data_IF_240408736962
#
_entry.id   IF_240408736962
#
_cell.length_a   1.000
_cell.length_b   1.000
_cell.length_c   1.000
_cell.angle_alpha   90.00
_cell.angle_beta   90.00
_cell.angle_gamma   90.00
#
_symmetry.space_group_name_H-M   'P 1'
#
loop_
_entity.id
_entity.type
_entity.pdbx_description
1 polymer ?
#
# COMPACT_ATOMS: atom_id res chain seq x y z
N UNK A 1 -6.91 28.75 7.71
CA UNK A 1 -7.94 28.37 6.19
C UNK A 1 -7.06 26.82 6.19
N UNK A 2 -8.12 25.80 6.03
CA UNK A 2 -7.47 24.67 5.70
C UNK A 2 -7.20 24.65 4.60
N UNK A 3 -6.34 24.80 3.77
CA UNK A 3 -6.27 24.51 2.31
C UNK A 3 -6.59 23.14 1.35
N UNK A 4 -8.15 23.14 0.98
CA UNK A 4 -8.43 21.85 0.29
C UNK A 4 -7.20 21.22 -0.76
N UNK A 5 -6.80 19.86 -0.33
CA UNK A 5 -5.76 19.17 -1.43
C UNK A 5 -6.69 19.22 -2.34
N UNK A 6 -5.91 19.67 -3.67
CA UNK A 6 -6.50 19.37 -4.96
C UNK A 6 -6.88 17.88 -5.33
N UNK A 7 -8.13 17.72 -6.08
CA UNK A 7 -8.75 16.39 -6.34
C UNK A 7 -7.79 15.76 -7.34
N UNK A 8 -6.97 16.22 -8.13
CA UNK A 8 -6.00 15.40 -8.78
C UNK A 8 -4.89 14.82 -7.46
N UNK A 9 -4.59 15.38 -6.87
CA UNK A 9 -3.17 15.11 -5.97
C UNK A 9 -4.13 13.87 -5.37
N UNK A 10 -5.24 13.91 -4.42
CA UNK A 10 -5.94 13.38 -3.69
C UNK A 10 -5.97 11.86 -4.69
N UNK A 11 -6.50 11.79 -5.87
CA UNK A 11 -6.52 10.82 -6.68
C UNK A 11 -5.14 9.86 -6.73
N UNK A 12 -4.23 10.70 -7.09
CA UNK A 12 -2.48 10.28 -7.35
C UNK A 12 -2.31 9.46 -6.25
N UNK A 13 -2.48 10.16 -4.28
CA UNK A 13 -2.24 9.41 -3.90
C UNK A 13 -2.64 8.34 -2.56
N UNK A 14 -4.26 8.50 -3.10
CA UNK A 14 -5.18 7.23 -3.15
C UNK A 14 -4.48 6.25 -3.80
N UNK A 15 -4.31 6.28 -4.94
CA UNK A 15 -3.95 5.35 -6.18
C UNK A 15 -2.45 4.86 -5.76
N UNK A 16 -1.65 5.40 -5.68
CA UNK A 16 -0.02 5.36 -5.02
C UNK A 16 -0.28 3.99 -4.00
N UNK A 17 -0.96 4.89 -3.32
CA UNK A 17 -1.09 4.28 -1.83
C UNK A 17 -1.55 2.44 -2.01
N UNK A 18 -2.81 2.36 -2.81
CA UNK A 18 -3.75 0.80 -3.11
C UNK A 18 -2.40 0.43 -4.07
N UNK A 19 -1.98 0.81 -5.08
CA UNK A 19 -0.78 0.27 -5.87
C UNK A 19 0.60 0.03 -4.94
N UNK A 20 0.79 0.32 -4.51
CA UNK A 20 2.35 -0.07 -3.35
C UNK A 20 1.72 -1.47 -2.56
N UNK A 21 0.61 -0.87 -2.01
CA UNK A 21 0.06 -2.38 -1.13
C UNK A 21 -0.89 -3.49 -1.88
N UNK A 22 -0.85 -3.45 -3.04
CA UNK A 22 -1.49 -4.86 -3.75
C UNK A 22 0.15 -5.02 -4.69
N UNK A 23 1.24 -4.60 -4.63
CA UNK A 23 2.41 -4.99 -5.51
C UNK A 23 2.91 -5.72 -4.20
N UNK A 24 2.90 -5.21 -2.93
CA UNK A 24 3.96 -6.15 -1.97
C UNK A 24 2.57 -7.34 -1.72
N UNK A 25 1.42 -7.35 -1.89
CA UNK A 25 0.79 -8.36 -1.82
C UNK A 25 0.68 -9.49 -2.63
N UNK A 26 1.26 -9.33 -3.61
CA UNK A 26 1.44 -9.94 -4.71
C UNK A 26 2.34 -10.88 -4.51
N UNK A 27 3.75 -10.34 -3.75
CA UNK A 27 4.89 -11.34 -3.39
C UNK A 27 4.61 -11.73 -2.08
N UNK A 28 4.18 -11.46 -1.32
CA UNK A 28 3.53 -11.73 -0.27
C UNK A 28 2.87 -13.12 -0.04
N UNK A 29 1.76 -13.30 -1.11
CA UNK A 29 0.69 -14.16 -1.48
C UNK A 29 1.72 -15.27 -2.06
N UNK A 30 3.21 -15.47 -2.67
CA UNK A 30 4.21 -16.13 -3.50
C UNK A 30 4.85 -16.81 -2.32
N UNK A 31 5.18 -16.41 -1.02
CA UNK A 31 5.82 -17.09 -0.27
C UNK A 31 4.90 -17.31 0.95
N UNK A 32 4.14 -16.92 1.02
CA UNK A 32 2.96 -17.31 2.17
C UNK A 32 2.02 -19.15 1.68
N UNK A 33 2.49 -19.80 2.30
CA UNK A 33 2.22 -21.15 2.66
C UNK A 33 0.58 -21.58 2.31
N UNK A 34 0.14 -22.02 0.92
CA UNK A 34 -1.31 -21.68 0.59
C UNK A 34 -2.24 -22.25 1.84
N UNK A 35 -3.58 -21.48 2.40
CA UNK A 35 -4.30 -21.50 3.45
C UNK A 35 -4.10 -21.18 4.56
N UNK A 36 -2.08 -20.60 4.41
CA UNK A 36 -1.86 -20.35 5.88
C UNK A 36 -2.01 -18.81 6.53
N UNK A 37 -2.33 -18.59 7.58
CA UNK A 37 -2.72 -16.82 8.47
C UNK A 37 -2.08 -15.37 7.43
N UNK A 38 -1.05 -15.65 7.04
CA UNK A 38 -0.37 -14.82 5.82
C UNK A 38 -1.15 -14.81 4.92
N UNK A 39 -1.25 -16.19 4.14
CA UNK A 39 -1.65 -15.88 2.64
C UNK A 39 -3.42 -15.42 3.01
N UNK A 40 -3.89 -16.17 4.04
CA UNK A 40 -5.10 -15.83 3.63
C UNK A 40 -5.76 -13.71 4.32
N UNK A 41 -4.26 -13.55 5.30
CA UNK A 41 -4.91 -11.91 5.57
C UNK A 41 -4.20 -11.14 4.15
N UNK A 42 -3.51 -11.86 3.54
CA UNK A 42 -2.98 -11.04 2.39
C UNK A 42 -4.07 -10.80 0.82
N UNK A 43 -4.49 -12.29 0.96
CA UNK A 43 -5.91 -12.29 0.20
C UNK A 43 -7.24 -11.30 0.63
N UNK A 44 -6.83 -11.43 1.67
CA UNK A 44 -8.41 -10.35 2.20
C UNK A 44 -8.33 -9.13 2.41
N UNK A 45 -7.03 -8.67 2.34
CA UNK A 45 -6.82 -7.25 2.35
C UNK A 45 -7.03 -6.74 0.47
N UNK A 46 -6.49 -7.96 -0.17
CA UNK A 46 -6.21 -7.55 -1.85
C UNK A 46 -7.47 -7.08 -2.31
N UNK A 47 -8.66 -8.88 -1.66
CA UNK A 47 -9.98 -7.90 -2.01
C UNK A 47 -10.53 -6.80 -1.42
N UNK A 48 -10.54 -6.15 -0.47
CA UNK A 48 -10.87 -5.02 -0.07
C UNK A 48 -9.87 -3.58 -1.21
N UNK A 49 -8.66 -3.74 -1.38
CA UNK A 49 -8.42 -3.20 -2.56
C UNK A 49 -9.41 -2.97 -3.75
N UNK A 50 -9.61 -4.28 -4.18
CA UNK A 50 -10.33 -4.55 -5.57
C UNK A 50 -11.70 -3.63 -5.57
N UNK A 51 -12.53 -3.80 -4.02
CA UNK A 51 -13.15 -3.30 -3.77
C UNK A 51 -13.35 -1.48 -3.25
N UNK A 52 -12.09 -0.86 -3.36
CA UNK A 52 -11.61 0.56 -2.97
C UNK A 52 -11.57 0.94 -4.53
N UNK A 53 -11.47 0.32 -5.31
CA UNK A 53 -10.72 0.70 -6.44
C UNK A 53 -11.34 0.97 -8.06
N UNK A 54 -12.76 1.00 -7.91
CA UNK A 54 -14.02 1.23 -8.85
C UNK A 54 -13.68 3.11 -9.21
N UNK A 55 -13.75 3.27 -7.99
CA UNK A 55 -13.98 4.97 -8.27
C UNK A 55 -12.57 5.48 -8.77
N UNK A 56 -11.49 4.65 -8.26
CA UNK A 56 -10.26 4.92 -8.98
C UNK A 56 -9.41 4.81 -10.45
N UNK A 57 -10.45 3.67 -10.82
CA UNK A 57 -10.40 3.45 -12.17
C UNK A 57 -11.25 4.15 -12.99
N UNK A 58 -12.12 4.79 -12.94
CA UNK A 58 -13.56 5.45 -13.76
C UNK A 58 -12.59 6.82 -14.28
N UNK A 59 -11.56 7.69 -13.27
CA UNK A 59 -11.09 8.78 -13.60
C UNK A 59 -9.95 8.41 -13.93
N UNK A 60 -9.37 9.01 -15.35
CA UNK A 60 -8.03 8.94 -16.27
C UNK A 60 -7.26 10.15 -15.50
N UNK A 61 -6.03 9.69 -14.73
CA UNK A 61 -4.90 10.47 -14.49
C UNK A 61 -4.46 11.94 -15.43
N UNK A 62 -4.34 12.96 -14.59
CA UNK A 62 -4.02 14.07 -15.49
C UNK A 62 -2.19 13.53 -15.87
N UNK A 63 -1.53 13.99 -16.94
CA UNK A 63 -0.63 13.70 -17.56
C UNK A 63 0.88 14.14 -16.51
N UNK A 64 0.14 15.12 -15.57
CA UNK A 64 1.31 15.70 -14.68
C UNK A 64 1.60 14.88 -13.54
N UNK A 65 -0.39 14.42 -12.69
CA UNK A 65 -0.33 13.09 -11.67
C UNK A 65 0.30 12.17 -12.33
N UNK A 66 0.10 11.96 -13.80
CA UNK A 66 0.75 10.16 -14.59
C UNK A 66 2.11 10.31 -14.03
N UNK A 67 3.27 11.33 -14.41
CA UNK A 67 4.29 11.48 -13.98
C UNK A 67 4.69 11.16 -12.53
N UNK A 68 4.30 12.07 -11.96
CA UNK A 68 4.03 12.19 -10.50
C UNK A 68 3.97 10.68 -9.89
N UNK A 69 3.22 9.77 -10.52
CA UNK A 69 2.99 8.84 -10.37
C UNK A 69 4.15 7.56 -10.84
N UNK A 70 4.33 7.97 -11.83
CA UNK A 70 5.61 7.32 -12.25
C UNK A 70 7.05 7.51 -11.60
N UNK A 71 7.08 8.46 -11.10
CA UNK A 71 8.20 8.77 -10.28
C UNK A 71 8.13 8.22 -9.00
N UNK A 72 7.31 8.34 -8.22
CA UNK A 72 7.13 7.54 -7.06
C UNK A 72 7.61 6.17 -7.05
N UNK A 73 6.86 4.84 -8.18
CA UNK A 73 7.16 4.07 -8.39
C UNK A 73 8.63 4.06 -8.61
N UNK A 74 9.25 4.33 -9.68
CA UNK A 74 11.11 4.24 -9.52
C UNK A 74 11.26 4.42 -8.70
N UNK A 75 11.41 5.55 -7.55
CA UNK A 75 11.91 5.70 -6.28
C UNK A 75 11.60 4.59 -5.18
N UNK A 76 9.98 3.69 -5.19
CA UNK A 76 10.08 2.63 -4.28
C UNK A 76 10.66 1.32 -4.93
N UNK A 77 10.84 1.89 -6.55
CA UNK A 77 11.70 0.07 -6.99
C UNK A 77 13.03 0.17 -6.57
N UNK A 78 13.36 1.41 -5.96
CA UNK A 78 15.02 1.38 -5.59
C UNK A 78 15.54 0.58 -4.09
N UNK A 79 14.23 0.11 -3.60
CA UNK A 79 13.81 -0.62 -2.12
C UNK A 79 13.51 -1.34 -2.21
N UNK A 80 12.71 -2.21 -3.57
CA UNK A 80 12.09 -3.28 -4.07
C UNK A 80 13.47 -4.54 -4.43
N UNK A 81 13.55 -5.75 -3.52
CA UNK A 81 14.07 -6.95 -4.12
C UNK A 81 13.41 -8.06 -4.57
N UNK A 82 13.77 -7.89 -6.04
CA UNK A 82 13.11 -8.80 -6.83
C UNK A 82 13.59 -10.17 -6.59
N UNK A 83 14.94 -10.61 -6.36
CA UNK A 83 15.31 -11.84 -6.24
C UNK A 83 15.74 -11.92 -4.83
N UNK A 84 15.95 -13.40 -4.49
CA UNK A 84 16.65 -13.61 -2.97
C UNK A 84 15.88 -15.05 -2.69
N UNK A 85 15.80 -15.35 -1.43
CA UNK A 85 16.25 -16.42 -0.66
C UNK A 85 14.86 -16.86 -0.01
N UNK A 86 14.33 -16.17 0.12
CA UNK A 86 12.73 -16.30 0.66
C UNK A 86 12.74 -15.40 1.79
N UNK A 87 13.23 -15.48 2.79
CA UNK A 87 13.88 -14.79 3.56
C UNK A 87 13.56 -13.25 3.87
N UNK A 88 14.64 -13.11 2.80
CA UNK A 88 15.52 -11.87 2.29
C UNK A 88 13.38 -10.89 1.38
N UNK A 89 13.52 -11.65 0.91
CA UNK A 89 12.24 -11.40 0.44
C UNK A 89 11.03 -10.77 1.18
N UNK A 90 10.78 -11.63 2.28
CA UNK A 90 9.97 -11.42 3.34
C UNK A 90 9.75 -10.33 3.92
N UNK A 91 11.50 -10.22 4.42
CA UNK A 91 11.50 -8.95 5.28
C UNK A 91 11.73 -7.83 4.48
N UNK A 92 11.84 -7.57 2.88
CA UNK A 92 11.89 -6.45 2.10
C UNK A 92 10.53 -6.19 1.68
N UNK A 93 9.37 -7.17 1.44
CA UNK A 93 8.44 -6.76 1.09
C UNK A 93 7.07 -6.54 2.04
N UNK A 94 7.76 -6.87 3.45
CA UNK A 94 7.29 -6.94 4.58
C UNK A 94 6.79 -5.49 4.48
N UNK A 95 8.78 -4.67 4.34
CA UNK A 95 8.52 -3.66 4.83
C UNK A 95 7.81 -2.41 3.79
N UNK A 96 7.90 -3.04 2.65
CA UNK A 96 6.84 -2.74 1.69
C UNK A 96 5.29 -2.81 1.48
N UNK A 97 5.03 -3.80 2.46
CA UNK A 97 3.67 -3.49 2.46
C UNK A 97 3.30 -2.74 3.87
N UNK A 98 4.16 -1.90 4.59
CA UNK A 98 4.23 -1.22 5.36
C UNK A 98 4.42 0.37 4.77
N UNK A 99 5.20 0.44 4.39
CA UNK A 99 5.39 1.83 3.28
C UNK A 99 3.62 2.14 2.59
N UNK A 100 3.28 1.22 2.05
CA UNK A 100 2.06 1.30 1.44
C UNK A 100 0.75 1.60 2.09
N UNK A 101 1.11 0.82 3.43
CA UNK A 101 -0.08 1.09 4.52
C UNK A 101 0.21 2.63 4.91
N UNK A 102 1.09 2.57 5.52
CA UNK A 102 1.44 3.98 5.78
C UNK A 102 0.92 5.62 5.01
N UNK A 103 1.30 5.11 3.50
CA UNK A 103 0.94 6.08 2.43
C UNK A 103 -0.81 6.18 2.69
N UNK A 104 -1.34 4.33 2.65
CA UNK A 104 -2.66 4.60 2.73
C UNK A 104 -3.32 5.07 4.17
N UNK A 105 -3.01 5.21 5.68
CA UNK A 105 -3.29 6.06 6.22
C UNK A 105 -2.95 7.27 5.95
N UNK A 106 -2.22 7.70 5.75
CA UNK A 106 -2.05 9.51 5.08
C UNK A 106 -3.20 9.61 4.10
N UNK A 107 -3.36 8.97 3.05
CA UNK A 107 -4.37 9.08 2.36
C UNK A 107 -5.68 9.23 2.54
N UNK A 108 -6.22 8.06 3.66
CA UNK A 108 -7.23 8.60 4.74
C UNK A 108 -7.48 9.64 5.41
N UNK A 109 -6.58 10.20 5.75
CA UNK A 109 -6.87 11.22 6.57
C UNK A 109 -7.07 12.83 5.05
N UNK A 110 -6.24 12.79 3.99
CA UNK A 110 -6.02 13.58 3.41
C UNK A 110 -6.95 13.46 1.71
N UNK A 111 -7.22 12.71 1.72
CA UNK A 111 -7.89 12.24 0.39
C UNK A 111 -9.27 11.97 0.41
N UNK A 112 -9.91 13.11 1.10
CA UNK A 112 -11.33 12.41 1.66
C UNK A 112 -12.47 12.14 0.45
N UNK A 113 -11.91 12.69 -1.07
CA UNK A 113 -13.28 12.86 -1.65
C UNK A 113 -12.72 10.99 -2.49
N UNK A 114 -11.80 10.70 -2.21
CA UNK A 114 -11.85 9.41 -2.74
C UNK A 114 -11.35 8.27 -1.62
N UNK A 115 -11.51 8.14 -0.43
CA UNK A 115 -11.54 7.50 1.04
C UNK A 115 -12.72 7.15 1.54
N UNK A 116 -14.18 7.61 0.78
CA UNK A 116 -15.29 7.54 1.73
C UNK A 116 -16.01 6.28 1.63
N UNK A 117 -16.22 5.74 2.11
CA UNK A 117 -17.37 4.46 2.33
C UNK A 117 -17.21 3.24 3.40
N UNK A 118 -17.60 2.19 3.46
CA UNK A 118 -17.75 1.22 4.36
C UNK A 118 -15.97 0.44 3.94
N UNK A 119 -15.90 0.17 2.26
CA UNK A 119 -14.91 -0.54 1.82
C UNK A 119 -13.55 -0.49 2.81
N UNK A 120 -13.66 0.98 2.51
CA UNK A 120 -12.16 1.83 3.38
C UNK A 120 -11.86 1.37 4.70
N UNK A 121 -12.86 1.68 5.41
CA UNK A 121 -13.14 1.44 6.86
C UNK A 121 -12.54 0.04 7.06
N UNK A 122 -13.15 -1.11 6.38
CA UNK A 122 -12.86 -2.70 6.32
C UNK A 122 -11.04 -2.64 5.65
N UNK A 123 -10.83 -2.05 4.81
CA UNK A 123 -9.45 -2.10 3.94
C UNK A 123 -8.11 -1.62 5.29
N UNK A 124 -8.79 -0.83 6.10
CA UNK A 124 -7.89 -0.25 7.44
C UNK A 124 -7.81 -0.84 8.15
N UNK A 125 -9.39 -1.97 8.58
CA UNK A 125 -9.07 -2.35 9.64
C UNK A 125 -8.43 -3.77 9.33
N UNK A 126 -8.53 -4.56 8.41
CA UNK A 126 -7.85 -5.80 7.51
C UNK A 126 -6.54 -5.82 7.26
N UNK A 127 -6.25 -4.10 7.07
CA UNK A 127 -4.54 -3.88 7.04
C UNK A 127 -3.49 -3.71 7.99
N UNK A 128 -4.47 -3.20 8.83
CA UNK A 128 -3.55 -3.02 10.52
C UNK A 128 -3.60 -5.04 11.30
N UNK A 129 -4.64 -5.47 10.66
CA UNK A 129 -4.66 -7.36 11.49
C UNK A 129 -3.46 -7.79 10.29
N UNK A 130 -2.86 -7.30 8.90
CA UNK A 130 -1.88 -8.18 8.36
C UNK A 130 -0.51 -7.09 8.76
N UNK A 131 -0.55 -5.93 9.24
CA UNK A 131 0.60 -5.26 9.97
C UNK A 131 1.08 -5.91 10.57
N UNK A 132 0.00 -6.26 12.01
CA UNK A 132 0.62 -7.04 13.08
C UNK A 132 1.04 -8.33 12.93
N UNK A 133 0.11 -8.86 11.92
CA UNK A 133 1.35 -10.18 11.59
C UNK A 133 2.35 -9.96 11.26
N UNK A 134 2.93 -9.32 10.59
CA UNK A 134 4.33 -9.20 9.81
C UNK A 134 5.09 -8.77 10.58
N UNK A 135 4.64 -8.08 11.56
CA UNK A 135 5.90 -7.76 13.07
C UNK A 135 6.10 -8.99 13.71
N UNK A 136 4.55 -9.72 14.08
CA UNK A 136 5.19 -10.90 14.16
C UNK A 136 6.49 -11.97 13.33
N UNK A 137 5.94 -12.23 12.12
CA UNK A 137 6.63 -12.60 11.57
C UNK A 137 8.04 -12.05 11.21
N UNK A 138 8.29 -10.83 11.20
CA UNK A 138 9.61 -9.68 10.74
C UNK A 138 9.61 -9.03 11.41
N UNK A 139 9.96 -8.88 13.06
CA UNK A 139 10.17 -7.60 13.99
C UNK A 139 10.80 -6.23 12.80
N UNK A 140 10.46 -5.29 13.00
CA UNK A 140 11.11 -4.01 12.56
C UNK A 140 10.60 -3.81 10.97
N UNK A 141 9.52 -4.77 10.90
CA UNK A 141 8.92 -4.05 9.36
C UNK A 141 8.24 -3.23 9.25
N UNK A 142 7.69 -2.68 10.24
CA UNK A 142 6.75 -1.74 10.23
C UNK A 142 7.83 -0.19 10.68
N UNK A 143 9.01 0.07 11.20
CA UNK A 143 9.91 1.00 11.22
C UNK A 143 10.66 1.06 9.68
N UNK A 144 11.07 0.20 9.03
CA UNK A 144 11.57 0.10 8.09
C UNK A 144 11.09 0.47 6.49
N UNK A 145 9.63 -0.07 6.80
CA UNK A 145 8.18 0.35 5.59
C UNK A 145 8.01 2.05 5.85
N UNK A 146 8.23 2.63 7.57
CA UNK A 146 8.11 3.63 7.90
C UNK A 146 9.04 4.72 7.09
N UNK A 147 10.41 4.77 7.31
CA UNK A 147 11.18 5.03 7.04
C UNK A 147 11.58 5.27 5.30
N UNK A 148 11.29 4.04 4.39
CA UNK A 148 11.12 4.02 3.47
C UNK A 148 9.68 5.40 2.67
N UNK A 149 9.03 5.54 3.74
CA UNK A 149 7.55 6.55 2.98
C UNK A 149 7.99 7.91 3.67
N UNK A 150 9.24 7.81 4.55
CA UNK A 150 9.69 9.14 5.04
C UNK A 150 10.42 9.57 4.16
N UNK A 151 11.08 8.86 3.36
CA UNK A 151 12.28 9.54 2.27
C UNK A 151 11.77 9.75 0.84
N UNK A 152 10.40 9.23 0.78
CA UNK A 152 9.29 9.35 -0.33
C UNK A 152 8.42 10.84 -0.02
N UNK A 153 8.30 10.78 1.35
CA UNK A 153 7.07 12.17 0.92
C UNK A 153 7.81 13.75 1.88
#
# INVERSE_FOLDING_TARGET
MTTTIPHAIQHRDTLLALTVMDAALGILLRIGKPGSKLATRCATVRRWIDECSPALKVKRLSSGAQRDLDAACESLAAHMMTEGTGPELLQSWSAQYWTGFTMFLDARRRCADFTIGKPWGWLERTGWSLGYLLMEIVPGCDVAGTDIFLDLA
#
